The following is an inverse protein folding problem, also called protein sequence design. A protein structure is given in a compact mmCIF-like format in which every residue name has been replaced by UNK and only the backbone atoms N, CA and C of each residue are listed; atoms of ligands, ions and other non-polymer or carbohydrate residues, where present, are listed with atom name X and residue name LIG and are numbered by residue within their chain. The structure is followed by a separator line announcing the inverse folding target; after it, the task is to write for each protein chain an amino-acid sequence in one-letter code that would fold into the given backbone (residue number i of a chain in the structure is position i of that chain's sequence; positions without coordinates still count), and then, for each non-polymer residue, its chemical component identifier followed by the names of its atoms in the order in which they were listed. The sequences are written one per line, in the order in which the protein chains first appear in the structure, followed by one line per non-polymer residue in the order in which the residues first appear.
data_IF_267562032329
#
_entry.id   IF_267562032329
#
_cell.length_a   1.000
_cell.length_b   1.000
_cell.length_c   1.000
_cell.angle_alpha   90.00
_cell.angle_beta   90.00
_cell.angle_gamma   90.00
#
_symmetry.space_group_name_H-M   'P 1'
#
loop_
_entity.id
_entity.type
_entity.pdbx_description
1 polymer ?
#
# COMPACT_ATOMS: atom_id res chain seq x y z
N UNK A 1 1.28 -8.59 -23.80
CA UNK A 1 0.44 -7.58 -22.95
C UNK A 1 1.14 -7.35 -21.80
N UNK A 2 1.69 -6.53 -21.12
CA UNK A 2 2.55 -6.29 -20.02
C UNK A 2 1.13 -5.51 -19.38
N UNK A 3 0.41 -6.40 -18.56
CA UNK A 3 -0.14 -6.08 -17.32
C UNK A 3 0.42 -5.07 -16.23
N UNK A 4 0.12 -3.97 -16.07
CA UNK A 4 1.16 -3.37 -15.55
C UNK A 4 0.16 -2.87 -14.10
N UNK A 5 -0.12 -3.79 -12.83
CA UNK A 5 -0.77 -3.67 -11.78
C UNK A 5 -0.15 -1.82 -11.61
N UNK A 6 -1.58 -1.16 -11.31
CA UNK A 6 -1.57 -0.32 -10.55
C UNK A 6 -0.98 -0.29 -9.40
N UNK A 7 0.38 0.82 -9.04
CA UNK A 7 0.64 0.94 -7.30
C UNK A 7 -0.58 1.89 -6.82
N UNK A 8 -0.95 1.53 -5.71
CA UNK A 8 -1.82 2.61 -5.37
C UNK A 8 -1.44 2.50 -3.60
N UNK A 9 -2.30 3.38 -2.88
CA UNK A 9 -2.04 3.74 -1.59
C UNK A 9 -2.45 3.06 -1.15
N UNK A 10 -2.11 2.31 0.20
CA UNK A 10 -2.65 1.59 0.98
C UNK A 10 -2.36 2.35 2.64
N UNK A 11 -3.02 2.47 3.66
CA UNK A 11 -3.39 3.05 4.70
C UNK A 11 -3.46 1.69 5.97
N UNK A 12 -2.65 2.02 6.82
CA UNK A 12 -2.46 1.19 8.24
C UNK A 12 -2.48 2.16 9.55
N UNK A 13 -3.21 1.31 10.59
CA UNK A 13 -2.85 1.69 12.35
C UNK A 13 -1.95 0.86 12.63
N UNK A 14 -1.15 0.69 12.76
CA UNK A 14 -0.38 -0.66 13.70
C UNK A 14 -0.98 -0.51 15.59
N UNK A 15 -1.57 -1.40 16.05
CA UNK A 15 -2.57 -1.56 16.88
C UNK A 15 -1.23 -2.00 18.18
N UNK A 16 0.26 -2.43 17.76
CA UNK A 16 1.69 -2.31 19.03
C UNK A 16 1.79 -1.08 19.13
N UNK A 17 2.52 -0.42 17.86
CA UNK A 17 3.02 0.96 18.39
C UNK A 17 1.74 2.34 18.34
N UNK A 18 0.61 1.76 17.71
CA UNK A 18 0.33 3.04 17.82
C UNK A 18 -0.03 4.26 16.83
N UNK A 19 0.95 3.48 15.81
CA UNK A 19 1.25 4.79 14.71
C UNK A 19 0.78 4.12 13.23
N UNK A 20 -0.06 5.35 12.88
CA UNK A 20 -0.27 5.10 11.34
C UNK A 20 0.78 5.50 10.40
N UNK A 21 0.38 4.53 9.38
CA UNK A 21 1.43 4.32 8.56
C UNK A 21 1.15 3.85 6.66
N UNK A 22 1.57 4.35 5.86
CA UNK A 22 1.30 4.67 4.48
C UNK A 22 2.55 3.78 3.59
N UNK A 23 1.64 2.87 2.49
CA UNK A 23 2.67 2.42 1.58
C UNK A 23 2.36 2.24 0.70
N UNK A 24 3.12 2.36 -0.71
CA UNK A 24 2.64 2.23 -2.21
C UNK A 24 3.13 0.89 -2.57
N UNK A 25 1.38 0.27 -2.41
CA UNK A 25 1.61 -1.31 -3.00
C UNK A 25 0.98 -1.96 -4.45
N UNK A 26 1.11 -2.53 -5.53
CA UNK A 26 0.25 -2.36 -6.44
C UNK A 26 -1.11 -3.43 -5.76
N UNK A 27 -2.21 -3.02 -6.48
CA UNK A 27 -3.65 -3.20 -6.22
C UNK A 27 -3.82 -4.53 -6.62
N UNK A 28 -3.41 -5.60 -5.27
CA UNK A 28 -4.11 -6.87 -5.32
C UNK A 28 -5.02 -7.52 -4.84
N UNK A 29 -5.65 -6.72 -3.84
CA UNK A 29 -6.88 -6.66 -3.00
C UNK A 29 -7.13 -5.44 -2.28
N UNK A 30 -8.62 -4.95 -1.78
CA UNK A 30 -8.61 -4.01 -0.95
C UNK A 30 -8.02 -3.52 0.30
N UNK A 31 -7.68 -4.98 0.96
CA UNK A 31 -6.64 -5.39 2.52
C UNK A 31 -5.54 -5.87 2.24
N UNK A 32 -4.79 -5.87 2.72
CA UNK A 32 -2.89 -6.49 2.92
C UNK A 32 -2.40 -6.63 3.62
N UNK A 33 -1.66 -7.34 4.35
CA UNK A 33 -1.30 -7.78 5.61
C UNK A 33 0.12 -7.60 5.47
N UNK A 34 1.04 -6.50 6.05
CA UNK A 34 2.26 -5.81 5.34
C UNK A 34 2.71 -6.15 7.04
N UNK A 35 4.24 -5.76 7.06
CA UNK A 35 4.95 -5.31 8.25
C UNK A 35 4.79 -3.80 8.38
N UNK A 36 4.77 -3.12 9.86
CA UNK A 36 4.75 -1.89 10.07
C UNK A 36 6.14 -1.28 10.02
N UNK A 37 6.51 -0.73 9.41
CA UNK A 37 7.59 0.35 9.04
C UNK A 37 8.14 0.67 10.25
N UNK A 38 7.53 1.09 11.33
CA UNK A 38 8.26 1.86 12.26
C UNK A 38 8.13 0.39 13.77
N UNK A 39 7.72 -0.97 13.81
CA UNK A 39 8.09 -1.40 14.81
C UNK A 39 8.18 -2.89 14.20
N UNK A 40 8.12 -2.96 13.11
CA UNK A 40 7.96 -4.57 12.09
C UNK A 40 6.80 -5.64 12.81
N UNK A 41 5.83 -5.00 12.90
CA UNK A 41 4.76 -5.69 13.17
C UNK A 41 3.50 -6.06 12.38
N UNK A 42 2.93 -7.18 11.91
CA UNK A 42 2.10 -7.30 11.31
C UNK A 42 1.04 -6.45 11.41
N UNK A 43 0.64 -5.73 10.37
CA UNK A 43 -0.31 -4.86 10.26
C UNK A 43 -1.32 -5.13 9.15
N UNK A 44 -2.33 -4.82 8.81
CA UNK A 44 -3.08 -4.93 8.10
C UNK A 44 -3.46 -3.57 7.30
N UNK A 45 -3.11 -3.13 6.06
CA UNK A 45 -3.13 -2.33 5.17
C UNK A 45 -4.63 -1.92 4.14
N UNK A 46 -5.08 -0.94 4.71
CA UNK A 46 -6.56 -0.69 3.32
C UNK A 46 -6.06 0.03 2.22
N UNK A 47 -6.74 -0.13 1.16
CA UNK A 47 -6.76 0.88 0.22
C UNK A 47 -7.23 1.89 0.30
N UNK A 48 -6.37 3.47 0.44
CA UNK A 48 -7.06 4.21 0.51
C UNK A 48 -8.14 5.25 -0.50
N UNK A 49 -8.31 4.01 -1.55
CA UNK A 49 -9.03 4.71 -2.98
C UNK A 49 -8.15 5.10 -3.52
N UNK A 50 -7.08 5.97 -3.54
CA UNK A 50 -6.51 6.22 -4.43
C UNK A 50 -5.38 5.67 -5.25
N UNK A 51 -5.47 6.39 -6.64
CA UNK A 51 -4.56 5.33 -7.57
C UNK A 51 -4.05 6.79 -7.91
N UNK A 52 -2.49 6.36 -7.34
CA UNK A 52 -1.11 6.70 -8.75
C UNK A 52 -1.22 6.67 -9.75
N UNK A 53 -1.29 7.15 -11.10
CA UNK A 53 -1.19 6.37 -12.08
C UNK A 53 0.43 6.68 -11.85
N UNK A 54 1.66 5.44 -12.08
CA UNK A 54 2.56 5.70 -12.21
C UNK A 54 2.99 6.05 -13.76
N UNK A 55 2.80 6.98 -14.62
CA UNK A 55 2.73 7.51 -15.54
C UNK A 55 4.01 7.15 -16.51
N UNK A 56 4.59 6.16 -16.31
CA UNK A 56 5.87 5.36 -16.71
C UNK A 56 5.77 5.42 -17.99
N UNK A 57 5.57 6.15 -18.86
CA UNK A 57 5.63 6.49 -20.46
C UNK A 57 7.37 6.85 -21.08
N UNK A 58 8.14 6.24 -21.04
CA UNK A 58 8.32 7.13 -22.27
C UNK A 58 8.23 7.59 -23.25
N UNK A 59 7.96 8.91 -24.03
CA UNK A 59 7.65 9.33 -25.44
C UNK A 59 8.68 8.62 -26.43
#
# INVERSE_FOLDING_TARGET
MATTTPVVLYVYHCAKCGQDGKLHLEETAPEVTTACSMCGAEVVAEWDGGVELANDLPQ
#
